data_IF_022728065305
#
_entry.id   IF_022728065305
#
_cell.length_a   1.000
_cell.length_b   1.000
_cell.length_c   1.000
_cell.angle_alpha   90.00
_cell.angle_beta   90.00
_cell.angle_gamma   90.00
#
_symmetry.space_group_name_H-M   'P 1'
#
loop_
_entity.id
_entity.type
_entity.pdbx_description
1 polymer ?
#
# COMPACT_ATOMS: atom_id res chain seq x y z
N UNK A 1 40.03 27.65 -26.35
CA UNK A 1 39.02 28.63 -25.27
C UNK A 1 38.48 27.39 -24.39
N UNK A 2 37.80 26.42 -24.40
CA UNK A 2 37.37 25.54 -23.42
C UNK A 2 38.23 25.19 -22.42
N UNK A 3 40.01 24.62 -22.91
CA UNK A 3 40.83 24.11 -21.90
C UNK A 3 41.28 25.33 -21.08
N UNK A 4 41.08 26.36 -21.01
CA UNK A 4 41.54 27.08 -20.03
C UNK A 4 40.26 27.50 -19.18
N UNK A 5 39.08 27.22 -19.39
CA UNK A 5 37.70 27.64 -18.91
C UNK A 5 37.84 26.31 -18.17
N UNK A 6 38.01 25.05 -18.20
CA UNK A 6 38.11 23.92 -17.82
C UNK A 6 39.28 23.69 -16.65
N UNK A 7 40.02 24.09 -16.79
CA UNK A 7 41.38 24.07 -16.03
C UNK A 7 41.01 25.50 -14.75
N UNK A 8 40.92 26.10 -15.16
CA UNK A 8 40.13 27.53 -13.93
C UNK A 8 39.83 26.81 -13.73
N UNK A 9 38.13 26.53 -13.89
CA UNK A 9 37.13 25.59 -13.08
C UNK A 9 37.96 24.91 -11.67
N UNK A 10 38.83 23.82 -12.43
CA UNK A 10 39.30 22.23 -11.86
C UNK A 10 39.80 23.06 -10.22
N UNK A 11 41.11 24.29 -10.87
CA UNK A 11 42.43 24.49 -10.17
C UNK A 11 42.13 26.02 -9.13
N UNK A 12 40.85 26.29 -9.88
CA UNK A 12 40.63 27.25 -9.21
C UNK A 12 39.30 28.33 -8.69
N UNK A 13 38.19 28.10 -9.23
CA UNK A 13 37.07 27.76 -8.84
C UNK A 13 36.43 26.68 -8.09
N UNK A 14 36.38 25.44 -7.92
CA UNK A 14 36.05 24.58 -7.27
C UNK A 14 36.69 24.92 -5.09
N UNK A 15 38.00 25.70 -5.27
CA UNK A 15 38.31 26.02 -3.86
C UNK A 15 37.47 27.59 -3.24
N UNK A 16 36.68 27.97 -4.16
CA UNK A 16 36.39 29.63 -4.14
C UNK A 16 35.21 28.97 -2.93
N UNK A 17 34.41 30.05 -2.59
CA UNK A 17 33.11 30.22 -1.88
C UNK A 17 31.83 30.87 -2.55
N UNK A 18 32.39 30.67 -3.79
CA UNK A 18 31.81 31.90 -4.82
C UNK A 18 29.82 30.59 -5.28
N UNK A 19 29.47 30.66 -4.31
CA UNK A 19 28.32 29.66 -4.46
C UNK A 19 27.29 30.61 -4.92
N UNK A 20 27.14 31.36 -4.78
CA UNK A 20 25.73 32.30 -5.73
C UNK A 20 25.51 31.98 -7.31
N UNK A 21 26.90 32.13 -7.41
CA UNK A 21 27.10 31.80 -9.00
C UNK A 21 27.30 30.47 -10.00
N UNK A 22 26.80 29.89 -9.26
CA UNK A 22 26.90 27.87 -9.38
C UNK A 22 25.77 28.17 -10.74
N UNK A 23 24.92 28.25 -10.29
CA UNK A 23 23.61 28.03 -11.25
C UNK A 23 23.99 28.64 -12.59
N UNK A 24 24.77 30.01 -12.94
CA UNK A 24 24.87 30.57 -14.20
C UNK A 24 26.25 29.99 -14.43
N UNK A 25 27.05 28.96 -13.96
CA UNK A 25 27.89 28.20 -14.66
C UNK A 25 27.53 26.78 -14.90
N UNK A 26 26.97 26.22 -13.87
CA UNK A 26 25.99 25.21 -14.21
C UNK A 26 25.57 25.38 -15.93
N UNK A 27 24.70 26.45 -16.03
CA UNK A 27 24.12 26.91 -16.95
C UNK A 27 24.87 27.58 -18.69
N UNK A 28 25.75 27.96 -18.18
CA UNK A 28 27.09 28.20 -19.34
C UNK A 28 27.17 27.16 -20.46
N UNK A 29 27.31 27.72 -21.27
CA UNK A 29 27.40 26.93 -22.55
C UNK A 29 29.12 26.14 -22.95
N UNK A 30 29.66 27.36 -22.33
CA UNK A 30 31.16 26.65 -22.43
C UNK A 30 31.32 25.22 -21.24
N UNK A 31 30.75 25.33 -20.57
CA UNK A 31 30.67 24.26 -19.04
C UNK A 31 30.12 22.96 -19.94
N UNK A 32 31.06 22.08 -19.97
CA UNK A 32 30.34 21.02 -20.63
C UNK A 32 30.37 20.22 -19.43
N UNK A 33 29.62 18.73 -19.72
CA UNK A 33 29.22 17.91 -18.87
C UNK A 33 30.39 17.02 -17.55
N UNK A 34 31.58 17.04 -18.04
CA UNK A 34 32.89 16.95 -17.27
C UNK A 34 32.77 17.74 -16.21
N UNK A 35 32.97 19.26 -16.80
CA UNK A 35 33.20 20.05 -16.20
C UNK A 35 31.98 20.32 -14.82
N UNK A 36 30.55 20.20 -15.31
CA UNK A 36 29.38 20.37 -14.72
C UNK A 36 29.53 19.46 -13.67
N UNK A 37 29.86 18.06 -13.99
CA UNK A 37 29.77 17.06 -13.24
C UNK A 37 31.25 17.18 -11.91
N UNK A 38 32.24 17.86 -11.95
CA UNK A 38 33.33 17.80 -11.46
C UNK A 38 33.17 18.92 -10.17
N UNK A 39 32.47 19.85 -10.81
CA UNK A 39 31.77 21.03 -10.01
C UNK A 39 31.07 20.58 -8.80
N UNK A 40 30.04 19.60 -9.37
CA UNK A 40 28.62 18.92 -8.80
C UNK A 40 29.32 18.20 -7.41
N UNK A 41 30.65 17.19 -7.60
CA UNK A 41 31.29 16.55 -6.82
C UNK A 41 32.09 17.14 -6.27
N UNK A 42 33.02 18.56 -6.65
CA UNK A 42 33.96 18.66 -5.39
C UNK A 42 33.14 20.31 -4.57
N UNK A 43 32.23 20.77 -4.87
CA UNK A 43 31.76 21.98 -4.42
C UNK A 43 30.55 21.63 -3.29
N UNK A 44 30.18 22.39 -2.29
CA UNK A 44 29.09 22.17 -1.51
C UNK A 44 28.46 23.51 -1.50
N UNK A 45 27.19 23.11 -2.21
CA UNK A 45 26.09 24.17 -2.63
C UNK A 45 25.00 23.67 -2.26
N UNK A 46 23.67 24.46 -2.28
CA UNK A 46 22.46 24.09 -2.39
C UNK A 46 21.64 25.65 -3.83
N UNK A 47 21.00 24.69 -4.27
CA UNK A 47 19.90 25.10 -5.36
C UNK A 47 18.66 25.51 -4.30
N UNK A 48 18.31 26.53 -4.92
CA UNK A 48 16.65 27.04 -3.97
C UNK A 48 15.87 26.82 -4.90
N UNK A 49 16.15 26.98 -6.86
CA UNK A 49 15.64 26.66 -7.62
C UNK A 49 16.05 25.45 -8.90
N UNK A 50 15.74 24.25 -8.83
CA UNK A 50 16.28 23.36 -9.39
C UNK A 50 15.89 23.49 -11.02
N UNK A 51 14.53 24.25 -11.15
CA UNK A 51 13.80 24.86 -12.57
C UNK A 51 14.87 25.41 -13.63
N UNK A 52 15.63 26.40 -12.71
CA UNK A 52 16.65 27.22 -13.57
C UNK A 52 17.82 27.03 -13.91
N UNK A 53 17.87 25.36 -13.88
CA UNK A 53 18.68 24.76 -14.38
C UNK A 53 18.41 24.15 -15.55
N UNK A 54 19.53 24.50 -16.60
CA UNK A 54 19.36 23.43 -17.83
C UNK A 54 19.57 21.77 -17.42
N UNK A 55 19.19 21.07 -18.13
CA UNK A 55 19.66 19.76 -17.84
C UNK A 55 20.33 19.39 -18.56
N UNK A 56 21.78 19.24 -18.32
CA UNK A 56 22.98 18.24 -19.49
C UNK A 56 22.83 16.70 -19.26
N UNK A 57 22.48 16.37 -20.46
CA UNK A 57 22.73 15.05 -20.62
C UNK A 57 24.16 14.85 -20.75
N UNK A 58 24.22 13.33 -20.35
CA UNK A 58 25.61 12.61 -20.15
C UNK A 58 25.72 12.29 -21.57
N UNK A 59 26.24 11.98 -23.00
CA UNK A 59 26.57 11.53 -23.76
C UNK A 59 26.95 10.33 -24.13
N UNK A 60 27.55 9.79 -23.02
CA UNK A 60 28.32 8.58 -22.81
C UNK A 60 27.33 7.39 -22.03
N UNK A 61 27.53 6.33 -22.31
CA UNK A 61 26.63 5.28 -21.50
C UNK A 61 27.44 4.88 -20.15
N UNK A 62 26.59 5.18 -19.23
CA UNK A 62 27.16 4.93 -17.83
C UNK A 62 26.01 3.75 -17.35
N UNK A 63 26.40 2.71 -16.72
CA UNK A 63 25.63 2.04 -15.98
C UNK A 63 24.99 2.77 -14.71
N UNK A 64 25.64 3.54 -14.29
CA UNK A 64 25.17 4.43 -12.69
C UNK A 64 24.11 5.70 -13.37
N UNK A 65 22.78 5.46 -12.48
CA UNK A 65 21.63 6.42 -13.17
C UNK A 65 21.67 7.33 -12.74
N UNK A 66 22.35 7.89 -11.70
CA UNK A 66 22.98 9.31 -11.72
C UNK A 66 23.42 9.99 -12.15
N UNK A 67 24.65 9.63 -13.06
CA UNK A 67 25.28 10.49 -14.12
C UNK A 67 24.95 10.09 -15.23
N UNK A 68 23.37 10.26 -15.89
CA UNK A 68 22.93 10.38 -16.82
C UNK A 68 22.73 11.77 -17.41
N UNK A 69 22.45 12.23 -16.68
CA UNK A 69 21.73 13.67 -16.48
C UNK A 69 22.65 14.72 -15.12
N UNK A 70 22.40 15.93 -15.40
CA UNK A 70 22.88 16.84 -14.31
C UNK A 70 21.38 16.92 -13.08
N UNK A 71 19.93 16.80 -13.48
CA UNK A 71 19.33 16.82 -12.29
C UNK A 71 19.55 15.67 -11.48
N UNK A 72 19.99 14.68 -12.18
CA UNK A 72 20.10 13.39 -11.07
C UNK A 72 21.44 13.54 -10.56
N UNK A 73 22.63 14.18 -10.75
CA UNK A 73 24.06 13.93 -10.27
C UNK A 73 23.52 15.34 -8.98
N UNK A 74 22.78 16.57 -9.36
CA UNK A 74 22.86 17.21 -8.40
C UNK A 74 21.48 16.60 -7.27
N UNK A 75 20.77 16.09 -7.53
CA UNK A 75 19.83 15.30 -6.71
C UNK A 75 20.82 14.32 -6.02
N UNK A 76 21.67 13.39 -6.24
CA UNK A 76 22.72 12.37 -5.65
C UNK A 76 23.47 13.04 -4.61
N UNK A 77 23.89 14.52 -4.85
CA UNK A 77 24.84 14.71 -4.29
C UNK A 77 24.11 15.64 -3.32
N UNK A 78 23.23 15.60 -2.97
CA UNK A 78 22.05 16.81 -2.43
C UNK A 78 21.87 18.45 -2.80
N UNK A 79 22.23 18.28 -3.83
CA UNK A 79 22.22 20.13 -4.17
C UNK A 79 21.11 20.83 -4.33
N UNK A 80 20.11 20.12 -4.16
CA UNK A 80 18.33 20.25 -3.97
C UNK A 80 18.03 20.52 -2.92
N UNK A 81 17.64 22.08 -2.77
CA UNK A 81 16.74 22.34 -1.52
C UNK A 81 15.25 21.83 -1.32
N UNK A 82 14.84 21.03 -0.16
CA UNK A 82 14.39 19.92 -0.19
C UNK A 82 13.15 20.64 0.31
N UNK A 83 11.92 21.43 -0.90
CA UNK A 83 11.13 21.96 -1.20
C UNK A 83 10.05 21.45 -1.71
N UNK A 84 8.40 21.50 -1.74
CA UNK A 84 7.61 20.73 -2.55
C UNK A 84 7.88 21.24 -3.71
N UNK A 85 7.97 22.51 -3.93
CA UNK A 85 8.29 22.98 -5.88
C UNK A 85 9.16 22.38 -6.55
N UNK A 86 10.54 21.82 -5.74
CA UNK A 86 11.69 21.46 -6.22
C UNK A 86 11.04 20.25 -6.41
N UNK A 87 10.56 19.44 -5.53
CA UNK A 87 10.32 17.81 -5.43
C UNK A 87 9.26 17.56 -6.64
N UNK A 88 8.12 18.82 -6.97
CA UNK A 88 7.14 18.62 -8.20
C UNK A 88 8.02 18.61 -9.51
N UNK A 89 8.99 19.17 -9.37
CA UNK A 89 9.84 19.88 -10.64
C UNK A 89 10.30 18.62 -10.97
N UNK A 90 11.53 17.69 -10.00
CA UNK A 90 11.87 16.18 -10.26
C UNK A 90 10.71 15.59 -10.73
N UNK A 91 9.87 15.72 -10.40
CA UNK A 91 8.52 14.43 -10.71
C UNK A 91 8.20 14.71 -11.87
N UNK A 92 8.13 15.91 -12.91
CA UNK A 92 7.79 16.18 -13.88
C UNK A 92 8.17 15.43 -15.09
N UNK A 93 7.33 15.19 -15.84
CA UNK A 93 7.96 14.00 -17.21
C UNK A 93 9.04 14.65 -17.95
N UNK A 94 9.09 15.93 -17.86
CA UNK A 94 9.90 16.53 -18.70
C UNK A 94 11.39 16.46 -17.82
N UNK A 95 11.38 15.94 -16.91
CA UNK A 95 12.47 15.98 -16.32
C UNK A 95 13.12 14.45 -16.16
N UNK A 96 14.41 14.23 -17.00
CA UNK A 96 14.77 13.03 -17.16
C UNK A 96 15.46 12.17 -15.99
N UNK A 97 15.08 12.46 -14.48
CA UNK A 97 15.68 11.61 -13.24
C UNK A 97 15.38 10.04 -13.37
N UNK A 98 15.68 9.02 -12.98
CA UNK A 98 15.59 8.35 -12.67
C UNK A 98 14.81 7.78 -11.19
N UNK A 99 14.03 7.20 -11.26
CA UNK A 99 12.90 6.46 -10.17
C UNK A 99 13.65 6.36 -9.05
N UNK A 100 15.06 5.79 -9.17
CA UNK A 100 15.47 5.45 -8.25
C UNK A 100 16.36 6.78 -7.41
N UNK A 101 17.18 7.34 -8.24
CA UNK A 101 17.64 8.42 -8.08
C UNK A 101 16.90 9.55 -7.13
N UNK A 102 15.08 9.63 -7.78
CA UNK A 102 14.31 10.60 -7.23
C UNK A 102 14.27 9.96 -5.42
N UNK A 103 13.74 8.84 -5.37
CA UNK A 103 13.41 7.83 -4.24
C UNK A 103 14.70 8.08 -3.35
N UNK A 104 15.63 7.98 -3.75
CA UNK A 104 17.05 8.46 -2.96
C UNK A 104 17.02 9.50 -2.48
N UNK A 105 16.92 10.69 -3.11
CA UNK A 105 16.63 12.15 -2.57
C UNK A 105 15.73 12.16 -1.34
N UNK A 106 14.57 11.71 -2.25
CA UNK A 106 13.23 11.66 -0.96
C UNK A 106 13.24 11.11 0.35
N UNK A 107 14.25 10.04 0.20
CA UNK A 107 14.21 9.44 1.30
C UNK A 107 15.34 9.71 2.24
N UNK A 108 16.69 11.06 2.02
CA UNK A 108 16.66 11.65 2.89
C UNK A 108 16.96 12.71 2.92
N UNK A 109 15.54 13.76 2.42
CA UNK A 109 14.86 15.13 2.71
C UNK A 109 14.19 15.22 3.21
N UNK A 110 12.73 13.87 3.15
CA UNK A 110 11.23 14.04 3.82
C UNK A 110 11.39 14.66 4.91
N UNK A 111 11.95 14.11 5.98
CA UNK A 111 11.71 15.25 6.91
C UNK A 111 11.86 16.60 7.25
N UNK A 112 12.53 17.27 6.22
CA UNK A 112 12.72 18.45 6.05
C UNK A 112 11.41 19.24 5.38
N UNK A 113 10.59 18.26 4.51
CA UNK A 113 9.51 19.29 3.54
C UNK A 113 8.38 19.47 4.89
N UNK A 114 8.04 20.91 4.33
CA UNK A 114 7.04 21.39 5.06
C UNK A 114 5.93 20.18 4.71
N UNK A 115 5.01 20.67 6.33
CA UNK A 115 3.95 19.77 7.09
C UNK A 115 2.53 20.94 5.92
N UNK A 116 2.37 20.33 4.70
CA UNK A 116 1.19 20.99 4.18
C UNK A 116 0.75 19.89 2.78
N UNK A 117 -0.63 20.30 2.61
CA UNK A 117 -1.71 19.24 1.62
C UNK A 117 -1.61 20.17 0.33
N UNK A 118 -1.18 18.98 -0.69
CA UNK A 118 -1.05 19.76 -2.04
C UNK A 118 -2.03 19.19 -3.04
N UNK A 119 -2.53 19.78 -3.92
CA UNK A 119 -2.86 19.18 -5.13
C UNK A 119 -1.59 18.49 -6.25
N UNK A 120 -2.21 17.61 -7.00
CA UNK A 120 -0.79 16.75 -7.95
C UNK A 120 -2.34 17.12 -9.38
N UNK A 121 -1.40 17.55 -10.26
CA UNK A 121 -1.97 17.57 -11.19
C UNK A 121 -1.92 16.05 -11.87
N UNK A 122 -2.35 15.70 -13.79
CA UNK A 122 -2.64 13.84 -13.37
C UNK A 122 -1.55 13.24 -13.61
N UNK A 123 -0.43 14.70 -14.83
CA UNK A 123 0.80 14.09 -15.21
C UNK A 123 1.69 13.76 -13.95
N UNK A 124 1.85 14.67 -12.87
CA UNK A 124 2.78 14.59 -11.79
C UNK A 124 2.09 13.55 -10.72
N UNK A 125 0.37 13.10 -10.66
CA UNK A 125 0.22 11.69 -10.37
C UNK A 125 0.69 10.42 -11.03
N UNK A 126 0.69 10.67 -12.33
CA UNK A 126 1.18 9.23 -13.13
C UNK A 126 2.87 8.80 -13.01
N UNK A 127 3.36 10.49 -12.83
CA UNK A 127 4.84 10.50 -12.04
C UNK A 127 5.01 9.59 -11.12
N UNK A 128 4.42 10.14 -10.16
CA UNK A 128 4.20 9.82 -8.76
C UNK A 128 4.09 8.35 -8.65
N UNK A 129 3.21 7.80 -9.11
CA UNK A 129 2.86 6.15 -9.46
C UNK A 129 3.72 5.22 -10.20
N UNK A 130 4.84 6.01 -11.09
CA UNK A 130 5.76 5.15 -11.80
C UNK A 130 7.00 5.77 -10.99
N UNK A 131 7.54 6.53 -10.72
CA UNK A 131 9.09 6.98 -9.48
C UNK A 131 8.53 6.29 -8.52
N UNK A 132 7.62 6.43 -7.21
CA UNK A 132 7.50 6.41 -6.64
C UNK A 132 6.83 5.14 -5.99
N UNK A 133 5.96 5.49 -6.09
CA UNK A 133 4.64 4.38 -5.49
C UNK A 133 4.87 2.71 -6.04
N UNK A 134 5.08 2.53 -7.22
CA UNK A 134 6.27 1.19 -7.62
C UNK A 134 7.38 1.08 -7.21
N UNK A 135 8.45 1.84 -6.33
CA UNK A 135 9.52 2.11 -6.12
C UNK A 135 10.07 0.43 -5.15
N UNK A 136 11.19 -0.20 -5.07
CA UNK A 136 11.43 -0.77 -4.14
C UNK A 136 12.62 0.25 -3.52
N UNK A 137 12.93 1.07 -3.40
CA UNK A 137 13.66 2.38 -2.88
C UNK A 137 13.42 2.80 -1.65
N UNK A 138 12.18 3.28 -2.45
CA UNK A 138 11.49 4.30 -1.08
C UNK A 138 10.85 3.88 0.03
N UNK A 139 11.46 4.67 1.36
CA UNK A 139 11.33 3.84 2.56
C UNK A 139 9.91 4.53 3.11
N UNK A 140 9.83 3.38 3.96
CA UNK A 140 8.32 3.59 4.61
C UNK A 140 7.68 5.14 5.13
N UNK A 141 8.91 5.78 5.81
CA UNK A 141 8.80 6.83 6.13
C UNK A 141 8.56 8.17 5.21
N UNK A 142 9.65 8.08 4.20
CA UNK A 142 9.39 8.95 2.92
C UNK A 142 8.03 8.71 2.70
N UNK A 143 7.45 7.39 2.00
CA UNK A 143 6.43 7.65 1.45
C UNK A 143 5.42 7.56 2.57
N UNK A 144 4.96 7.35 3.63
CA UNK A 144 3.91 7.95 4.67
C UNK A 144 3.92 9.90 4.57
N UNK A 145 4.80 10.28 4.25
CA UNK A 145 5.04 12.04 4.06
C UNK A 145 4.27 12.26 2.89
N UNK A 146 4.69 11.67 1.59
CA UNK A 146 4.37 11.86 0.34
C UNK A 146 2.78 11.29 0.39
N UNK A 147 2.37 10.71 0.66
CA UNK A 147 0.51 9.79 1.20
C UNK A 147 -0.07 10.71 2.29
N UNK A 148 0.97 11.70 3.05
CA UNK A 148 -0.07 12.52 3.82
C UNK A 148 -0.08 14.20 2.98
N UNK A 149 0.59 14.16 2.37
CA UNK A 149 0.72 15.42 1.44
C UNK A 149 -0.35 15.78 0.61
N UNK A 150 -0.34 14.74 -0.70
CA UNK A 150 -1.34 14.20 -1.37
C UNK A 150 -2.53 13.87 -1.27
N UNK A 151 -3.43 14.23 -0.90
CA UNK A 151 -5.13 13.55 -0.08
C UNK A 151 -5.56 12.85 -1.59
N UNK A 152 -4.94 11.15 -1.62
CA UNK A 152 -5.82 10.70 -2.96
C UNK A 152 -6.41 9.67 -2.40
N UNK A 153 -7.35 9.29 -3.48
CA UNK A 153 -7.98 8.00 -3.03
C UNK A 153 -7.92 6.77 -4.64
N UNK A 154 -7.11 6.21 -5.07
CA UNK A 154 -6.91 5.83 -5.83
C UNK A 154 -8.06 4.50 -6.05
N UNK A 155 -8.79 4.81 -7.50
CA UNK A 155 -9.22 3.74 -8.09
C UNK A 155 -9.13 2.41 -8.91
N UNK A 156 -7.52 2.67 -8.64
CA UNK A 156 -7.14 1.97 -10.53
C UNK A 156 -5.62 1.38 -9.39
N UNK A 157 -4.87 0.07 -9.62
CA UNK A 157 -3.59 0.49 -8.71
C UNK A 157 -2.23 0.55 -10.26
N UNK A 158 -1.51 0.99 -9.31
CA UNK A 158 -0.29 1.05 -10.31
C UNK A 158 0.43 0.20 -10.60
N UNK A 159 0.67 -0.24 -12.29
CA UNK A 159 1.99 -1.33 -12.19
C UNK A 159 3.32 -1.68 -11.62
N UNK A 160 3.33 -2.96 -11.16
CA UNK A 160 3.82 -3.44 -10.57
C UNK A 160 4.19 -2.78 -9.28
N UNK A 161 3.19 -2.43 -8.11
CA UNK A 161 2.88 -2.41 -7.36
C UNK A 161 3.92 -3.17 -6.34
N UNK A 162 4.23 -3.15 -5.09
CA UNK A 162 5.26 -4.07 -4.35
C UNK A 162 3.97 -4.21 -3.03
N UNK A 163 3.85 -5.07 -2.74
CA UNK A 163 3.09 -5.64 -1.38
C UNK A 163 3.36 -4.77 0.25
N UNK A 164 4.64 -3.86 -0.08
CA UNK A 164 5.22 -3.30 1.03
C UNK A 164 4.55 -1.80 1.35
N UNK A 165 4.44 -1.60 -0.23
CA UNK A 165 3.81 -0.17 -0.39
C UNK A 165 2.87 -0.18 -0.30
N UNK A 166 2.05 -1.38 -0.95
CA UNK A 166 0.61 -1.11 -1.11
C UNK A 166 -0.04 -1.26 0.53
N UNK A 167 0.60 -2.17 1.49
CA UNK A 167 0.45 -1.56 3.03
C UNK A 167 0.49 -0.46 3.40
N UNK A 168 1.65 0.83 3.20
CA UNK A 168 1.19 1.89 3.33
C UNK A 168 0.16 2.84 2.54
N UNK A 169 -0.22 2.47 1.14
CA UNK A 169 -1.32 2.89 0.61
C UNK A 169 -2.94 2.36 1.51
N UNK A 170 -2.50 1.60 1.74
CA UNK A 170 -3.90 0.76 3.25
C UNK A 170 -3.68 1.76 4.28
N UNK A 171 -3.00 1.81 4.97
CA UNK A 171 -2.48 2.66 6.39
C UNK A 171 -3.06 3.90 6.15
N UNK A 172 -2.67 4.62 4.78
CA UNK A 172 -2.91 6.18 4.47
C UNK A 172 -3.65 5.96 4.31
N UNK A 173 -5.18 5.36 3.66
CA UNK A 173 -6.11 5.35 3.37
C UNK A 173 -6.37 5.39 1.84
N UNK A 174 -5.37 5.38 1.14
CA UNK A 174 -4.81 5.99 -0.29
C UNK A 174 -5.70 4.82 -1.66
N UNK A 175 -6.03 3.76 -0.36
CA UNK A 175 -6.77 2.75 -1.84
C UNK A 175 -8.37 2.29 -1.70
N UNK A 176 -8.86 2.65 -2.67
CA UNK A 176 -10.06 2.98 -2.70
C UNK A 176 -11.02 1.66 -1.99
N UNK A 177 -11.78 1.10 -1.28
CA UNK A 177 -12.34 -0.06 -1.12
C UNK A 177 -13.81 -0.02 -1.98
N UNK A 178 -13.14 -0.55 -3.17
CA UNK A 178 -14.32 -0.99 -4.45
C UNK A 178 -13.24 -2.35 -4.72
N UNK A 179 -14.69 -2.85 -5.52
CA UNK A 179 -14.25 -4.16 -5.81
C UNK A 179 -13.44 -4.26 -6.66
N UNK A 180 -13.17 -3.68 -7.74
CA UNK A 180 -12.23 -3.13 -8.80
C UNK A 180 -10.39 -3.18 -8.38
N UNK A 181 -10.50 -2.64 -6.80
CA UNK A 181 -9.22 -2.31 -6.37
C UNK A 181 -8.94 -3.58 -5.60
N UNK A 182 -10.06 -4.38 -4.56
CA UNK A 182 -9.96 -5.97 -4.31
C UNK A 182 -9.49 -6.51 -5.74
N UNK A 183 -9.63 -6.62 -6.33
CA UNK A 183 -9.54 -7.65 -7.20
C UNK A 183 -7.84 -7.26 -8.10
N UNK A 184 -7.44 -6.08 -8.36
CA UNK A 184 -6.23 -5.97 -8.51
C UNK A 184 -5.26 -6.37 -7.56
N UNK A 185 -5.94 -5.65 -6.17
CA UNK A 185 -4.73 -5.94 -5.67
C UNK A 185 -4.64 -7.75 -5.31
N UNK A 186 -5.65 -8.48 -5.59
CA UNK A 186 -5.36 -10.11 -5.50
C UNK A 186 -4.53 -10.28 -6.91
N UNK A 187 -4.70 -9.78 -7.95
CA UNK A 187 -4.18 -10.29 -9.24
C UNK A 187 -2.24 -9.49 -8.94
N UNK A 188 -2.24 -8.29 -8.49
CA UNK A 188 -0.88 -7.83 -8.40
C UNK A 188 -0.32 -8.53 -7.69
N UNK A 189 -0.97 -9.39 -6.56
CA UNK A 189 0.43 -9.52 -5.55
C UNK A 189 -0.01 -10.86 -4.91
N UNK A 190 -0.86 -11.88 -5.55
CA UNK A 190 -1.09 -13.12 -5.51
C UNK A 190 0.48 -14.12 -4.74
N UNK A 191 1.31 -13.86 -5.75
CA UNK A 191 2.78 -14.11 -5.36
C UNK A 191 3.18 -14.14 -3.75
N UNK A 192 2.74 -13.19 -3.35
CA UNK A 192 3.23 -12.38 -1.82
C UNK A 192 2.61 -13.89 -0.84
N UNK A 193 1.00 -14.07 -1.17
CA UNK A 193 0.99 -15.32 -0.31
C UNK A 193 -0.05 -14.82 0.78
N UNK A 194 0.34 -15.41 1.65
CA UNK A 194 0.06 -14.91 3.62
C UNK A 194 -0.09 -13.30 3.64
N UNK A 195 0.86 -12.89 3.01
CA UNK A 195 1.59 -11.46 3.34
C UNK A 195 -0.35 -10.80 2.90
N UNK A 196 -0.88 -10.86 1.58
CA UNK A 196 -1.83 -10.62 0.85
C UNK A 196 -2.79 -10.71 1.45
N UNK A 197 -3.27 -11.38 2.39
CA UNK A 197 -4.70 -11.92 3.09
C UNK A 197 -4.82 -10.19 4.33
N UNK A 198 -4.18 -9.98 5.09
CA UNK A 198 -4.18 -9.04 5.91
C UNK A 198 -4.60 -7.77 5.17
N UNK A 199 -4.00 -7.07 4.00
CA UNK A 199 -4.30 -6.47 3.19
C UNK A 199 -5.75 -6.25 2.49
N UNK A 200 -6.00 -7.18 2.11
CA UNK A 200 -7.56 -7.49 1.54
C UNK A 200 -8.76 -7.92 2.35
N UNK A 201 -7.97 -7.83 3.89
CA UNK A 201 -8.90 -8.29 5.26
C UNK A 201 -9.46 -6.46 5.38
N UNK A 202 -7.98 -5.93 5.69
CA UNK A 202 -7.89 -4.09 5.61
C UNK A 202 -8.99 -3.66 5.03
N UNK A 203 -8.83 -3.81 3.26
CA UNK A 203 -10.04 -3.46 2.75
C UNK A 203 -10.86 -3.71 2.27
N UNK A 204 -11.87 -4.63 2.99
CA UNK A 204 -13.15 -5.03 3.36
C UNK A 204 -13.12 -4.63 4.58
N UNK A 205 -12.84 -4.37 5.71
CA UNK A 205 -12.84 -3.70 6.58
C UNK A 205 -13.12 -2.45 6.94
N UNK A 206 -12.31 -1.33 5.69
CA UNK A 206 -12.46 -0.15 5.05
C UNK A 206 -14.16 -0.11 4.47
N UNK A 207 -14.73 -0.89 3.84
CA UNK A 207 -15.61 -0.85 3.41
C UNK A 207 -16.71 -2.50 3.42
N UNK A 208 -17.10 -2.52 4.49
CA UNK A 208 -17.99 -3.85 4.51
C UNK A 208 -19.16 -3.98 3.92
N UNK A 209 -19.59 -3.48 2.83
CA UNK A 209 -20.87 -3.40 1.56
C UNK A 209 -20.26 -4.24 1.08
N UNK A 210 -18.78 -4.05 0.48
CA UNK A 210 -18.41 -5.00 -0.52
C UNK A 210 -18.70 -6.48 0.17
N UNK A 211 -19.31 -7.47 1.00
CA UNK A 211 -19.24 -8.19 1.39
C UNK A 211 -20.66 -8.71 0.52
N UNK A 212 -21.57 -7.80 1.09
CA UNK A 212 -23.18 -8.15 0.45
C UNK A 212 -23.16 -7.89 -0.71
N UNK A 213 -22.36 -7.66 -1.81
CA UNK A 213 -22.41 -7.53 -3.22
C UNK A 213 -21.87 -8.35 -3.65
N UNK A 214 -20.59 -9.12 -3.47
CA UNK A 214 -19.74 -9.65 -4.36
C UNK A 214 -19.36 -10.76 -3.19
N UNK A 215 -19.67 -11.64 -2.96
CA UNK A 215 -19.30 -13.19 -1.80
C UNK A 215 -18.48 -13.59 -2.57
N UNK A 216 -18.54 -13.98 -3.95
CA UNK A 216 -17.57 -15.04 -4.61
C UNK A 216 -16.92 -14.47 -4.47
N UNK A 217 -16.49 -12.72 -5.18
CA UNK A 217 -15.04 -12.48 -5.07
C UNK A 217 -14.08 -12.12 -4.19
N UNK A 218 -14.65 -12.15 -3.18
CA UNK A 218 -14.31 -12.21 -1.49
C UNK A 218 -13.58 -12.94 -1.02
N UNK A 219 -14.88 -14.33 -0.95
CA UNK A 219 -14.47 -15.55 -0.45
C UNK A 219 -13.65 -16.96 -1.63
N UNK A 220 -13.85 -16.30 -2.77
CA UNK A 220 -13.10 -17.46 -3.65
C UNK A 220 -12.33 -16.57 -4.50
N UNK A 221 -11.31 -17.52 -4.74
CA UNK A 221 -10.04 -16.46 -5.27
C UNK A 221 -9.54 -18.03 -6.01
N UNK A 222 -9.37 -18.02 -7.63
CA UNK A 222 -9.36 -18.29 -8.93
C UNK A 222 -10.25 -19.90 -8.69
N UNK A 223 -11.58 -19.61 -8.58
CA UNK A 223 -12.44 -20.92 -8.28
C UNK A 223 -12.28 -21.63 -6.63
N UNK A 224 -11.00 -21.63 -6.18
CA UNK A 224 -10.65 -21.79 -5.07
C UNK A 224 -11.62 -21.61 -3.62
N UNK A 225 -11.78 -22.22 -2.38
CA UNK A 225 -12.82 -21.39 -1.53
C UNK A 225 -11.44 -20.85 -1.12
N UNK A 226 -10.97 -19.45 -0.44
CA UNK A 226 -10.48 -18.36 0.79
C UNK A 226 -10.69 -18.86 1.66
N UNK A 227 -10.18 -19.97 2.22
CA UNK A 227 -10.27 -19.82 3.92
C UNK A 227 -10.09 -19.13 5.16
N UNK A 228 -8.69 -18.44 4.52
CA UNK A 228 -7.78 -17.52 5.49
C UNK A 228 -8.47 -16.20 5.56
N UNK A 229 -8.61 -15.60 4.19
CA UNK A 229 -9.52 -14.59 4.49
C UNK A 229 -10.91 -14.64 5.07
N UNK A 230 -11.65 -15.60 4.97
CA UNK A 230 -12.90 -16.18 5.29
C UNK A 230 -12.89 -16.43 7.10
N UNK A 231 -11.94 -16.67 7.24
CA UNK A 231 -11.70 -16.98 8.61
C UNK A 231 -11.26 -15.90 9.23
N UNK A 232 -10.39 -14.71 8.69
CA UNK A 232 -10.62 -13.39 9.38
C UNK A 232 -11.83 -12.69 9.44
N UNK A 233 -12.52 -12.67 8.66
CA UNK A 233 -13.95 -12.06 8.32
C UNK A 233 -14.86 -12.45 9.39
N UNK A 234 -14.89 -13.75 9.52
CA UNK A 234 -15.77 -14.43 10.23
C UNK A 234 -15.26 -14.75 12.05
N UNK A 235 -14.16 -14.13 12.67
CA UNK A 235 -13.90 -13.95 14.09
C UNK A 235 -12.98 -12.89 13.81
N UNK A 236 -13.44 -12.19 12.79
CA UNK A 236 -12.82 -10.53 13.34
C UNK A 236 -14.11 -9.46 13.89
N UNK A 237 -14.09 -8.54 14.64
CA UNK A 237 -14.80 -7.65 15.45
C UNK A 237 -14.96 -6.54 14.88
N UNK A 238 -14.33 -5.84 13.31
CA UNK A 238 -14.35 -5.27 12.76
C UNK A 238 -15.89 -5.22 11.74
N UNK A 239 -16.61 -6.66 11.57
CA UNK A 239 -17.53 -6.64 10.44
C UNK A 239 -18.71 -7.18 11.44
N UNK A 240 -19.98 -6.50 10.77
CA UNK A 240 -21.10 -6.85 11.51
C UNK A 240 -21.41 -8.12 11.63
N UNK A 241 -22.17 -8.57 12.61
CA UNK A 241 -22.56 -10.68 12.98
C UNK A 241 -23.53 -10.52 11.97
N UNK A 242 -24.63 -9.59 11.80
CA UNK A 242 -25.74 -10.12 10.71
C UNK A 242 -25.22 -10.21 9.20
N UNK A 243 -24.13 -9.69 8.90
CA UNK A 243 -22.99 -9.44 7.57
C UNK A 243 -22.15 -11.45 7.61
N UNK A 244 -21.91 -11.38 8.46
CA UNK A 244 -21.15 -12.84 9.15
C UNK A 244 -21.57 -13.66 9.06
N UNK A 245 -23.41 -13.91 9.48
CA UNK A 245 -24.13 -14.92 9.54
C UNK A 245 -24.86 -14.89 7.99
N UNK A 246 -25.33 -14.05 7.29
CA UNK A 246 -25.29 -14.18 6.44
C UNK A 246 -24.23 -14.48 5.07
N UNK A 247 -23.21 -14.09 5.47
CA UNK A 247 -22.07 -15.22 4.72
C UNK A 247 -22.06 -16.51 5.33
N UNK A 248 -22.28 -16.92 6.08
CA UNK A 248 -22.29 -18.47 7.06
C UNK A 248 -23.52 -19.28 6.15
N UNK A 249 -24.74 -18.45 6.06
CA UNK A 249 -25.88 -18.97 5.02
C UNK A 249 -25.49 -18.88 4.35
N UNK A 250 -25.11 -18.10 3.39
CA UNK A 250 -25.03 -18.10 2.02
C UNK A 250 -23.22 -19.62 1.83
N UNK A 251 -22.79 -19.25 2.66
CA UNK A 251 -21.64 -20.61 1.92
C UNK A 251 -22.54 -21.87 2.17
N UNK A 252 -23.22 -21.87 2.61
CA UNK A 252 -23.86 -23.76 3.84
C UNK A 252 -24.98 -23.56 2.57
N UNK A 253 -25.54 -22.85 1.41
CA UNK A 253 -26.39 -22.64 0.51
C UNK A 253 -25.83 -22.80 -0.67
N UNK A 254 -24.53 -22.54 -0.79
CA UNK A 254 -23.41 -23.15 -1.78
C UNK A 254 -23.11 -23.91 -2.00
N UNK A 255 -22.45 -24.39 -0.59
CA UNK A 255 -22.04 -26.16 -0.71
C UNK A 255 -21.99 -26.45 1.05
N UNK A 256 -22.35 -27.29 1.34
CA UNK A 256 -22.42 -27.82 2.92
C UNK A 256 -20.73 -28.20 3.09
N UNK A 257 -20.03 -28.92 2.29
CA UNK A 257 -18.85 -28.94 2.25
C UNK A 257 -17.93 -28.34 2.94
N UNK A 258 -17.79 -27.31 2.62
CA UNK A 258 -17.21 -25.84 2.81
C UNK A 258 -16.99 -25.65 4.68
N UNK A 259 -18.03 -25.75 4.98
CA UNK A 259 -18.18 -25.38 6.18
C UNK A 259 -18.01 -26.52 7.15
N UNK A 260 -17.39 -27.99 6.22
CA UNK A 260 -17.26 -29.10 7.05
C UNK A 260 -15.89 -29.22 7.16
N UNK A 261 -15.00 -29.01 5.88
CA UNK A 261 -13.49 -29.64 5.57
C UNK A 261 -12.47 -29.45 7.32
N UNK A 262 -12.71 -27.91 6.87
CA UNK A 262 -11.75 -26.86 7.71
C UNK A 262 -12.17 -26.44 8.98
N UNK A 263 -11.80 -26.05 10.10
CA UNK A 263 -12.26 -24.97 11.39
C UNK A 263 -12.24 -23.60 10.49
N UNK A 264 -13.71 -23.14 10.51
CA UNK A 264 -13.58 -21.58 9.88
C UNK A 264 -14.13 -20.37 11.25
N UNK A 265 -14.66 -21.04 12.56
CA UNK A 265 -14.69 -20.50 13.25
C UNK A 265 -13.97 -20.82 14.76
N UNK A 266 -13.52 -19.25 15.93
CA UNK A 266 -13.09 -19.93 16.88
C UNK A 266 -14.20 -20.00 17.65
N UNK A 267 -14.22 -20.31 18.78
CA UNK A 267 -14.99 -20.75 20.03
C UNK A 267 -16.06 -19.49 20.42
N UNK A 268 -15.05 -18.57 20.13
CA UNK A 268 -15.94 -17.05 20.21
C UNK A 268 -16.73 -16.49 19.19
N UNK A 269 -16.44 -16.75 18.28
CA UNK A 269 -17.47 -16.55 17.03
C UNK A 269 -18.69 -17.28 17.26
N UNK A 270 -18.14 -18.33 17.45
CA UNK A 270 -19.71 -19.42 17.22
C UNK A 270 -20.58 -19.44 18.54
N UNK A 271 -20.08 -19.09 19.86
CA UNK A 271 -20.90 -18.29 20.77
C UNK A 271 -21.63 -17.27 20.30
N UNK A 272 -20.90 -15.92 19.90
CA UNK A 272 -21.56 -15.26 19.23
C UNK A 272 -22.93 -15.18 18.18
N UNK A 273 -22.75 -16.16 17.23
CA UNK A 273 -23.33 -16.63 16.27
C UNK A 273 -24.31 -17.70 16.73
N UNK A 274 -24.00 -18.03 17.83
CA UNK A 274 -25.42 -19.42 18.07
C UNK A 274 -26.87 -18.86 17.94
N UNK A 275 -26.95 -17.78 18.49
CA UNK A 275 -28.26 -17.48 18.55
C UNK A 275 -29.00 -16.83 17.49
N UNK A 276 -28.27 -16.63 16.30
CA UNK A 276 -28.38 -15.95 15.03
C UNK A 276 -28.78 -16.90 14.11
N UNK A 277 -27.97 -18.12 14.05
CA UNK A 277 -28.01 -18.95 12.96
C UNK A 277 -29.50 -19.66 13.77
N UNK A 278 -30.31 -20.05 12.65
CA UNK A 278 -31.59 -20.85 12.88
C UNK A 278 -31.42 -22.14 12.09
N UNK A 279 -30.56 -22.77 11.45
CA UNK A 279 -30.33 -23.92 10.72
C UNK A 279 -29.85 -24.95 12.29
N UNK A 280 -30.49 -25.63 12.37
CA UNK A 280 -29.84 -27.32 13.30
C UNK A 280 -28.71 -27.65 13.17
N UNK A 281 -28.89 -28.32 11.60
CA UNK A 281 -27.31 -28.74 11.15
C UNK A 281 -26.61 -28.31 10.65
N UNK A 282 -26.68 -26.38 10.17
CA UNK A 282 -25.54 -26.09 10.19
C UNK A 282 -24.94 -25.49 11.55
N UNK A 283 -25.46 -24.91 12.67
CA UNK A 283 -25.06 -25.40 13.98
C UNK A 283 -24.68 -26.56 14.41
N UNK A 284 -25.02 -27.50 14.06
CA UNK A 284 -24.07 -28.58 14.54
C UNK A 284 -22.67 -29.16 13.69
N UNK A 285 -22.73 -28.79 12.49
CA UNK A 285 -21.55 -28.64 11.60
C UNK A 285 -20.07 -27.82 12.12
N UNK A 286 -20.94 -27.11 12.77
CA UNK A 286 -20.12 -25.80 13.10
C UNK A 286 -19.49 -25.86 14.19
N UNK A 287 -20.36 -26.63 15.46
CA UNK A 287 -19.63 -27.12 16.52
C UNK A 287 -18.74 -28.22 16.48
N UNK A 288 -19.37 -29.37 15.56
CA UNK A 288 -18.09 -29.88 15.57
C UNK A 288 -17.27 -29.70 14.94
N UNK A 289 -17.12 -28.83 14.01
CA UNK A 289 -15.56 -28.09 13.28
C UNK A 289 -14.93 -27.82 14.41
N UNK A 290 -15.51 -26.60 15.75
CA UNK A 290 -15.20 -26.12 16.66
C UNK A 290 -14.25 -27.29 17.93
N UNK A 291 -15.07 -28.62 17.60
CA UNK A 291 -14.97 -29.20 19.10
C UNK A 291 -13.80 -30.57 18.41
N UNK A 292 -13.35 -30.35 16.64
CA UNK A 292 -12.52 -30.90 16.34
C UNK A 292 -10.93 -30.59 16.25
N UNK A 293 -11.11 -29.42 16.47
CA UNK A 293 -9.57 -28.63 16.33
C UNK A 293 -9.08 -27.59 17.47
N UNK A 294 -9.89 -27.70 18.90
CA UNK A 294 -9.40 -27.45 20.01
C UNK A 294 -9.80 -28.06 21.33
N UNK A 295 -8.60 -28.04 22.36
CA UNK A 295 -8.91 -28.69 23.80
C UNK A 295 -9.86 -27.53 24.37
N UNK A 296 -11.42 -28.29 23.49
CA UNK A 296 -13.01 -27.35 24.11
C UNK A 296 -12.95 -26.96 25.63
N UNK A 297 -13.18 -26.13 25.97
CA UNK A 297 -13.65 -25.52 27.58
C UNK A 297 -15.04 -26.52 27.74
N UNK A 298 -14.77 -26.89 29.11
CA UNK A 298 -16.45 -27.27 29.46
C UNK A 298 -17.45 -26.30 29.49
N UNK A 299 -17.28 -24.58 29.41
CA UNK A 299 -17.56 -23.51 29.50
C UNK A 299 -18.40 -23.46 28.77
N UNK A 300 -17.56 -23.83 27.01
CA UNK A 300 -18.27 -23.06 25.70
C UNK A 300 -19.35 -24.61 25.29
N UNK A 301 -19.04 -25.61 26.13
CA UNK A 301 -19.96 -26.97 26.02
C UNK A 301 -21.21 -26.55 26.49
N UNK A 302 -21.11 -26.42 27.62
CA UNK A 302 -22.27 -26.02 28.56
C UNK A 302 -23.19 -24.72 27.84
N UNK A 303 -22.32 -23.48 27.35
CA UNK A 303 -23.34 -22.44 26.99
C UNK A 303 -23.94 -22.82 25.12
N UNK A 304 -23.38 -23.59 24.58
CA UNK A 304 -24.02 -24.19 23.40
C UNK A 304 -25.40 -24.66 23.20
N UNK A 305 -24.84 -25.86 24.74
CA UNK A 305 -26.31 -26.67 25.04
C UNK A 305 -27.34 -26.02 25.24
N UNK A 306 -27.01 -25.22 26.38
CA UNK A 306 -27.91 -24.58 27.16
C UNK A 306 -29.24 -23.38 25.82
N UNK A 307 -28.54 -22.98 24.80
CA UNK A 307 -29.04 -22.30 23.84
C UNK A 307 -30.31 -23.68 23.07
N UNK A 308 -29.66 -24.65 23.30
CA UNK A 308 -30.43 -26.00 22.70
C UNK A 308 -31.54 -26.17 23.49
N UNK A 309 -31.52 -25.80 24.90
CA UNK A 309 -32.57 -26.27 26.02
C UNK A 309 -33.51 -25.00 25.75
N UNK A 310 -32.95 -24.24 25.54
CA UNK A 310 -34.00 -23.05 25.10
C UNK A 310 -34.85 -23.14 24.03
N UNK A 311 -34.56 -23.52 23.08
CA UNK A 311 -35.44 -23.84 21.48
C UNK A 311 -36.19 -24.98 21.74
N UNK A 312 -36.20 -25.88 22.49
CA UNK A 312 -37.48 -27.22 22.88
C UNK A 312 -38.72 -26.83 24.05
N UNK A 313 -38.69 -25.61 24.37
CA UNK A 313 -39.60 -25.43 25.83
C UNK A 313 -40.66 -24.57 25.28
N UNK A 314 -41.19 -24.81 23.37
CA UNK A 314 -42.66 -24.56 22.70
C UNK A 314 -43.28 -26.06 22.41
N UNK A 315 -43.49 -26.96 22.97
CA UNK A 315 -44.76 -27.95 22.79
C UNK A 315 -45.75 -27.75 23.77
N UNK A 316 -46.90 -27.97 23.30
CA UNK A 316 -48.14 -27.23 23.94
C UNK A 316 -48.73 -28.35 24.95
N UNK A 317 -49.17 -27.57 26.30
CA UNK A 317 -49.84 -27.93 26.96
C UNK A 317 -51.00 -28.72 26.50
N UNK A 318 -51.09 -30.21 26.51
CA UNK A 318 -52.02 -31.35 26.31
C UNK A 318 -52.55 -31.25 27.69
N UNK A 319 -53.44 -30.34 28.28
CA UNK A 319 -54.25 -31.41 28.97
C UNK A 319 -55.46 -32.03 28.64
N UNK A 320 -54.73 -33.62 29.10
CA UNK A 320 -55.69 -34.52 28.95
C UNK A 320 -56.52 -35.08 30.52
N UNK A 321 -57.82 -34.40 30.87
CA UNK A 321 -58.68 -34.90 31.35
C UNK A 321 -58.76 -36.08 32.39
N UNK A 322 -58.94 -35.43 33.38
CA UNK A 322 -60.28 -36.04 34.86
C UNK A 322 -61.60 -35.91 34.69
#
# INVERSE_FOLDING_TARGET
>A
MNENISSFIRDIFIHSEEDEIIPEFLNATFVDWEDAKYLTESMSFMLEDVSVILNKENTETTELYYEQNLHSLLAHYNHITPTWDNMLFLLDNSVSIAGDTFCEWLNIHYSLLPDETLPLTDVQLSQLLIKTVSSAIISKAAFVVVTQTFRLSLIQLPDNLLINNAAVLMEQKWLAPTSTVFEQLYQALHEDGDKLTPLLYALICARPVLLSENYELVLFADEEFDRDITRLILNGDKIADEVCVSILNWLWEKDEALLSEAPLLSQQALIRFSTKITDDRQKQILLMQCLKNDKVSHQFIRQMLDVRASGLCCFPHREELS
#
